data_IF_859591704050
#
_entry.id   IF_859591704050
#
_cell.length_a   1.000
_cell.length_b   1.000
_cell.length_c   1.000
_cell.angle_alpha   90.00
_cell.angle_beta   90.00
_cell.angle_gamma   90.00
#
_symmetry.space_group_name_H-M   'P 1'
#
loop_
_entity.id
_entity.type
_entity.pdbx_description
1 polymer ?
#
# COMPACT_ATOMS: atom_id res chain seq x y z
N UNK A 1 -4.03 19.54 -8.38
CA UNK A 1 -3.09 19.29 -7.20
C UNK A 1 -3.10 17.94 -6.36
N UNK A 2 -2.22 17.06 -6.86
CA UNK A 2 -2.04 15.47 -6.35
C UNK A 2 -1.80 14.84 -4.82
N UNK A 3 -2.43 13.97 -4.44
CA UNK A 3 -2.73 14.13 -2.80
C UNK A 3 -0.92 13.81 -2.27
N UNK A 4 -0.06 13.57 -2.55
CA UNK A 4 1.42 13.46 -2.67
C UNK A 4 1.78 15.18 -2.21
N UNK A 5 1.61 15.91 -3.07
CA UNK A 5 1.69 17.23 -3.20
C UNK A 5 1.05 18.04 -2.11
N UNK A 6 -0.07 17.84 -1.42
CA UNK A 6 -1.00 18.55 -0.67
C UNK A 6 -0.92 17.75 1.14
N UNK A 7 0.06 16.85 0.56
CA UNK A 7 0.83 16.69 1.98
C UNK A 7 1.81 16.90 2.49
N UNK A 8 2.70 17.27 1.12
CA UNK A 8 3.83 17.58 0.93
C UNK A 8 3.86 19.28 1.39
N UNK A 9 3.10 19.88 0.57
CA UNK A 9 2.86 21.48 1.09
C UNK A 9 2.43 21.66 2.56
N UNK A 10 1.17 21.11 2.83
CA UNK A 10 0.60 20.69 4.18
C UNK A 10 1.96 20.54 5.21
N UNK A 11 2.49 19.94 5.47
CA UNK A 11 3.84 19.37 6.17
C UNK A 11 4.68 21.16 6.37
N UNK A 12 5.35 21.12 4.78
CA UNK A 12 6.13 22.59 5.05
C UNK A 12 5.04 23.63 5.13
N UNK A 13 4.09 23.91 5.20
CA UNK A 13 3.28 25.10 5.33
C UNK A 13 3.43 25.07 7.05
N UNK A 14 2.63 24.07 7.73
CA UNK A 14 2.33 24.04 8.85
C UNK A 14 3.72 23.90 10.04
N UNK A 15 5.21 23.53 9.23
CA UNK A 15 6.59 23.62 9.76
C UNK A 15 6.64 25.46 9.48
N UNK A 16 6.52 25.91 8.63
CA UNK A 16 6.78 27.01 8.85
C UNK A 16 5.76 28.13 9.37
N UNK A 17 4.51 27.98 9.79
CA UNK A 17 3.58 28.34 10.65
C UNK A 17 4.06 27.82 11.95
N UNK A 18 4.54 26.73 12.75
CA UNK A 18 4.81 26.06 13.68
C UNK A 18 6.35 27.41 14.37
N UNK A 19 7.04 27.24 13.35
CA UNK A 19 8.31 28.51 13.78
C UNK A 19 7.93 30.17 13.82
N UNK A 20 6.26 30.66 12.80
CA UNK A 20 6.02 31.80 13.37
C UNK A 20 4.89 32.00 14.73
N UNK A 21 4.59 30.86 15.13
CA UNK A 21 3.82 30.60 15.75
C UNK A 21 4.66 30.74 17.23
N UNK A 22 5.77 29.64 17.23
CA UNK A 22 6.36 29.66 18.31
C UNK A 22 5.94 28.88 19.48
N UNK A 23 4.86 28.55 19.07
CA UNK A 23 4.24 27.80 20.45
C UNK A 23 4.34 26.30 20.12
N UNK A 24 4.69 25.64 21.29
CA UNK A 24 4.95 23.87 21.49
C UNK A 24 3.77 23.02 20.52
N UNK A 25 2.21 23.45 20.77
CA UNK A 25 1.74 22.91 19.58
C UNK A 25 1.35 22.88 18.74
N UNK A 26 2.00 23.86 17.86
CA UNK A 26 1.88 24.27 16.60
C UNK A 26 3.42 22.65 15.86
N UNK A 27 4.15 22.87 16.73
CA UNK A 27 5.38 21.91 16.12
C UNK A 27 4.45 20.06 16.29
N UNK A 28 3.79 20.07 17.54
CA UNK A 28 2.91 18.81 17.50
C UNK A 28 2.41 18.83 16.07
N UNK A 29 1.64 19.40 15.87
CA UNK A 29 0.51 19.48 14.50
C UNK A 29 1.68 19.21 13.13
N UNK A 30 2.49 19.83 13.50
CA UNK A 30 3.81 19.82 12.22
C UNK A 30 4.21 18.77 12.11
N UNK A 31 4.88 18.10 12.82
CA UNK A 31 5.16 16.50 13.16
C UNK A 31 4.23 15.87 12.52
N UNK A 32 2.91 15.67 13.65
CA UNK A 32 1.83 15.01 13.32
C UNK A 32 1.46 14.49 11.81
N UNK A 33 1.69 15.43 11.09
CA UNK A 33 1.65 16.28 9.29
C UNK A 33 2.87 15.52 8.50
N UNK A 34 4.00 15.32 9.12
CA UNK A 34 5.41 15.11 8.48
C UNK A 34 4.97 13.58 8.35
N UNK A 35 4.62 12.86 9.24
CA UNK A 35 4.57 11.67 9.94
C UNK A 35 3.05 11.24 8.68
N UNK A 36 2.10 11.81 8.22
CA UNK A 36 1.07 11.72 7.26
C UNK A 36 1.29 11.55 5.74
N UNK A 37 2.51 11.61 5.47
CA UNK A 37 3.21 11.59 4.31
C UNK A 37 2.56 9.90 3.45
N UNK A 38 1.42 10.16 2.81
CA UNK A 38 0.90 9.06 2.01
C UNK A 38 1.06 9.50 0.47
N UNK A 39 1.22 8.71 -0.59
CA UNK A 39 0.90 8.70 -1.89
C UNK A 39 -0.10 7.91 -2.46
N UNK A 40 -1.32 8.49 -2.08
CA UNK A 40 -2.67 8.07 -2.72
C UNK A 40 -2.93 7.64 -4.19
N UNK A 41 -2.27 8.35 -4.91
CA UNK A 41 -2.06 7.68 -6.83
C UNK A 41 -0.95 6.92 -6.96
N UNK A 42 0.04 6.73 -5.61
CA UNK A 42 0.87 5.27 -6.14
C UNK A 42 0.35 3.78 -5.50
N UNK A 43 -1.16 4.13 -4.27
CA UNK A 43 -1.33 3.28 -3.95
C UNK A 43 -2.49 2.60 -4.77
N UNK A 44 -3.66 3.66 -5.13
CA UNK A 44 -4.21 3.58 -6.43
C UNK A 44 -3.22 2.73 -8.06
N UNK A 45 -2.57 3.31 -8.09
CA UNK A 45 -1.55 2.26 -9.12
C UNK A 45 -1.20 0.78 -8.69
N UNK A 46 -1.05 0.73 -7.36
CA UNK A 46 -0.65 -0.69 -6.96
C UNK A 46 -1.90 -1.42 -6.65
N UNK A 47 -2.74 -0.83 -6.33
CA UNK A 47 -4.36 -1.49 -6.61
C UNK A 47 -4.52 -2.13 -7.76
N UNK A 48 -4.53 -1.03 -8.89
CA UNK A 48 -4.84 -1.68 -9.95
C UNK A 48 -3.58 -2.68 -10.72
N UNK A 49 -2.51 -2.48 -10.15
CA UNK A 49 -1.68 -4.08 -10.58
C UNK A 49 -2.15 -4.93 -9.58
N UNK A 50 -2.33 -4.70 -8.93
CA UNK A 50 -2.64 -6.18 -7.89
C UNK A 50 -4.11 -7.17 -8.25
N UNK A 51 -5.30 -6.07 -9.09
CA UNK A 51 -6.32 -6.34 -9.72
C UNK A 51 -6.03 -7.50 -10.63
N UNK A 52 -7.26 -8.23 -11.21
CA UNK A 52 -7.31 -8.76 -12.20
C UNK A 52 -7.78 -8.33 -13.35
N UNK A 53 -7.96 -8.24 -14.75
CA UNK A 53 -7.94 -7.27 -16.02
C UNK A 53 -9.69 -7.77 -15.79
N UNK A 54 -10.63 -8.78 -14.72
CA UNK A 54 -12.02 -8.30 -14.87
C UNK A 54 -12.82 -7.44 -13.91
N UNK A 55 -11.44 -6.71 -12.96
CA UNK A 55 -11.87 -5.96 -12.13
C UNK A 55 -11.34 -4.70 -12.41
N UNK A 56 -10.85 -4.31 -13.43
CA UNK A 56 -10.47 -3.28 -14.32
C UNK A 56 -8.38 -2.99 -13.64
N UNK A 57 -8.15 -4.01 -12.93
CA UNK A 57 -6.76 -4.49 -13.16
C UNK A 57 -5.93 -4.47 -14.69
N UNK A 58 -4.65 -5.18 -14.31
CA UNK A 58 -3.95 -5.14 -15.38
C UNK A 58 -3.59 -7.09 -15.63
N UNK A 59 -3.66 -7.87 -14.44
CA UNK A 59 -3.36 -8.54 -14.26
C UNK A 59 -3.84 -10.20 -14.81
N UNK A 60 -3.12 -11.01 -15.99
CA UNK A 60 -4.20 -12.29 -16.13
C UNK A 60 -3.55 -13.65 -16.11
N UNK A 61 -2.68 -13.58 -15.36
CA UNK A 61 -1.84 -14.83 -14.74
C UNK A 61 -2.45 -15.82 -14.13
N UNK A 62 -3.26 -15.65 -13.18
CA UNK A 62 -3.97 -16.52 -13.12
C UNK A 62 -5.36 -17.08 -13.74
N UNK A 63 -5.78 -15.78 -14.72
CA UNK A 63 -6.74 -16.79 -15.15
C UNK A 63 -6.25 -17.67 -16.24
N UNK A 64 -4.92 -17.43 -17.17
CA UNK A 64 -3.94 -18.39 -17.84
C UNK A 64 -3.43 -19.23 -17.41
N UNK A 65 -3.39 -19.43 -16.14
CA UNK A 65 -2.99 -20.58 -15.55
C UNK A 65 -4.14 -21.81 -15.22
N UNK A 66 -5.19 -20.68 -14.67
CA UNK A 66 -6.37 -21.86 -14.96
C UNK A 66 -6.89 -22.60 -16.31
N UNK A 67 -6.87 -21.82 -17.23
CA UNK A 67 -6.64 -22.42 -18.74
C UNK A 67 -5.89 -23.09 -19.11
N UNK A 68 -4.19 -23.04 -18.84
CA UNK A 68 -3.61 -24.09 -18.74
C UNK A 68 -3.26 -25.51 -18.08
N UNK A 69 -4.52 -25.45 -16.95
CA UNK A 69 -4.46 -26.32 -15.81
C UNK A 69 -5.57 -27.54 -16.73
N UNK A 70 -6.58 -26.49 -17.40
CA UNK A 70 -7.88 -27.81 -18.23
C UNK A 70 -7.09 -28.28 -19.01
N UNK A 71 -6.43 -27.55 -19.80
CA UNK A 71 -5.65 -27.99 -21.23
C UNK A 71 -5.11 -29.22 -20.76
N UNK A 72 -4.28 -29.29 -19.49
CA UNK A 72 -3.26 -30.41 -19.46
C UNK A 72 -4.16 -31.57 -18.80
N UNK A 73 -5.28 -31.24 -18.28
CA UNK A 73 -6.23 -31.68 -17.97
C UNK A 73 -7.01 -33.08 -19.16
N UNK A 74 -7.41 -32.04 -20.16
CA UNK A 74 -8.30 -32.49 -21.75
C UNK A 74 -6.91 -33.58 -22.18
N UNK A 75 -5.72 -32.78 -22.02
CA UNK A 75 -5.03 -33.13 -22.64
C UNK A 75 -4.31 -34.96 -22.02
N UNK A 76 -3.93 -35.07 -21.32
CA UNK A 76 -4.04 -36.36 -20.28
C UNK A 76 -4.79 -37.31 -20.01
N UNK A 77 -6.31 -36.62 -20.48
CA UNK A 77 -7.31 -37.68 -21.03
C UNK A 77 -7.80 -38.45 -22.23
N UNK A 78 -7.40 -37.37 -23.22
CA UNK A 78 -7.20 -37.51 -24.81
C UNK A 78 -6.42 -38.33 -25.22
N UNK A 79 -4.75 -37.59 -24.71
CA UNK A 79 -3.89 -37.61 -25.61
C UNK A 79 -2.84 -39.31 -24.75
N UNK A 80 -3.43 -39.23 -23.94
CA UNK A 80 -2.57 -40.02 -22.90
C UNK A 80 -3.75 -40.65 -22.16
N UNK A 81 -4.79 -41.07 -22.45
CA UNK A 81 -5.96 -41.94 -22.72
C UNK A 81 -5.78 -42.66 -20.83
N UNK A 82 -5.82 -41.45 -19.77
CA UNK A 82 -5.84 -41.59 -18.65
C UNK A 82 -6.94 -42.05 -17.76
N UNK A 83 -7.20 -43.04 -18.20
CA UNK A 83 -8.56 -43.29 -17.71
C UNK A 83 -8.86 -44.27 -16.06
N UNK A 84 -10.00 -44.51 -15.36
CA UNK A 84 -10.50 -45.33 -13.92
C UNK A 84 -10.09 -44.70 -12.98
N UNK A 85 -9.57 -45.00 -12.24
CA UNK A 85 -9.31 -44.46 -10.90
C UNK A 85 -8.38 -43.58 -10.60
N UNK A 86 -7.18 -43.69 -11.14
CA UNK A 86 -6.27 -43.07 -11.51
C UNK A 86 -6.67 -41.53 -11.64
N UNK A 87 -6.93 -41.57 -13.00
CA UNK A 87 -7.69 -39.95 -13.55
C UNK A 87 -8.33 -39.58 -12.37
N UNK A 88 -9.54 -40.31 -11.81
CA UNK A 88 -10.68 -39.40 -11.44
C UNK A 88 -9.87 -39.03 -9.66
N UNK A 89 -8.35 -39.59 -9.36
CA UNK A 89 -7.79 -39.07 -8.26
C UNK A 89 -7.34 -37.96 -8.69
N UNK A 90 -6.78 -38.16 -9.89
CA UNK A 90 -6.14 -36.51 -10.41
C UNK A 90 -7.14 -34.94 -10.65
N UNK A 91 -8.51 -35.78 -11.08
CA UNK A 91 -9.65 -34.80 -11.72
C UNK A 91 -10.04 -34.20 -10.31
N UNK A 92 -9.76 -34.95 -9.40
CA UNK A 92 -10.11 -34.24 -8.01
C UNK A 92 -9.40 -33.21 -6.90
N UNK A 93 -8.26 -33.65 -7.40
CA UNK A 93 -6.48 -32.71 -6.68
C UNK A 93 -6.84 -31.15 -7.56
N UNK A 94 -7.19 -31.76 -9.01
CA UNK A 94 -6.69 -30.52 -10.06
C UNK A 94 -8.05 -29.57 -10.37
N UNK A 95 -9.35 -30.28 -9.57
CA UNK A 95 -10.53 -29.10 -9.32
C UNK A 95 -10.94 -28.25 -8.07
N UNK A 96 -9.65 -29.04 -6.59
CA UNK A 96 -9.42 -28.41 -5.88
C UNK A 96 -8.33 -27.42 -6.01
N UNK A 97 -7.33 -27.41 -6.78
CA UNK A 97 -6.54 -26.68 -7.23
C UNK A 97 -7.16 -25.52 -8.03
N UNK A 98 -7.70 -25.62 -9.01
CA UNK A 98 -8.33 -24.79 -10.04
C UNK A 98 -9.36 -23.96 -8.62
N UNK A 99 -10.23 -24.51 -7.88
CA UNK A 99 -10.82 -23.70 -6.75
C UNK A 99 -10.02 -22.41 -5.81
N UNK A 100 -8.95 -23.31 -5.79
CA UNK A 100 -8.15 -22.63 -5.26
C UNK A 100 -7.01 -21.15 -5.35
N UNK A 101 -6.92 -21.42 -6.87
CA UNK A 101 -6.99 -20.28 -7.91
C UNK A 101 -7.78 -19.35 -7.59
N UNK A 102 -8.89 -19.92 -7.85
CA UNK A 102 -10.44 -18.60 -8.06
C UNK A 102 -10.26 -17.89 -6.69
N UNK A 103 -10.05 -18.83 -5.66
CA UNK A 103 -10.39 -18.11 -4.23
C UNK A 103 -9.01 -16.84 -4.09
N UNK A 104 -7.54 -17.32 -4.43
CA UNK A 104 -6.82 -16.37 -4.68
C UNK A 104 -7.11 -15.06 -5.15
N UNK A 105 -7.59 -15.47 -6.63
CA UNK A 105 -7.77 -14.27 -7.79
C UNK A 105 -9.09 -13.85 -6.95
N UNK A 106 -9.82 -13.69 -6.35
CA UNK A 106 -10.99 -13.11 -5.52
C UNK A 106 -10.36 -12.35 -4.59
N UNK A 107 -9.26 -13.06 -3.72
CA UNK A 107 -8.49 -12.02 -2.58
C UNK A 107 -7.51 -10.81 -2.85
N UNK A 108 -7.14 -11.63 -4.48
CA UNK A 108 -6.07 -10.14 -4.99
C UNK A 108 -6.76 -9.00 -5.38
N UNK A 109 -8.13 -9.21 -5.46
CA UNK A 109 -9.27 -8.33 -6.11
C UNK A 109 -9.73 -7.50 -5.03
N UNK A 110 -10.02 -8.52 -4.26
CA UNK A 110 -11.04 -7.82 -2.94
C UNK A 110 -9.68 -6.72 -2.13
N UNK A 111 -8.00 -7.56 -2.16
CA UNK A 111 -7.40 -6.72 -1.61
C UNK A 111 -6.49 -5.08 -2.33
N UNK A 112 -6.55 -5.25 -3.56
CA UNK A 112 -6.82 -4.15 -4.67
C UNK A 112 -7.93 -3.24 -3.87
N UNK A 113 -9.15 -3.43 -4.32
CA UNK A 113 -10.47 -2.93 -3.95
C UNK A 113 -10.19 -2.03 -2.43
N UNK A 114 -9.83 -2.97 -1.22
CA UNK A 114 -9.06 -2.19 0.18
C UNK A 114 -8.14 -1.01 -0.18
N UNK A 115 -7.08 -1.63 -0.99
CA UNK A 115 -6.40 -0.34 -1.08
C UNK A 115 -6.57 0.70 -1.38
N UNK A 116 -7.50 0.79 -3.13
CA UNK A 116 -8.00 1.68 -3.76
C UNK A 116 -8.80 2.89 -2.76
N UNK A 117 -10.07 1.85 -2.24
CA UNK A 117 -10.30 2.88 -0.91
C UNK A 117 -10.04 3.50 -0.26
N UNK A 118 -8.70 2.52 0.45
CA UNK A 118 -7.62 3.54 1.61
C UNK A 118 -7.28 4.72 0.56
N UNK A 119 -6.77 4.51 -0.52
CA UNK A 119 -6.09 5.81 -1.70
C UNK A 119 -7.34 6.85 -1.34
N UNK A 120 -8.45 7.00 -1.83
CA UNK A 120 -9.30 7.47 -1.68
C UNK A 120 -9.79 8.57 -0.38
N UNK A 121 -9.51 7.44 0.81
CA UNK A 121 -10.01 8.03 1.64
C UNK A 121 -8.78 9.22 2.15
N UNK A 122 -7.24 8.75 1.61
CA UNK A 122 -6.15 9.27 2.25
C UNK A 122 -6.40 10.72 1.35
N UNK A 123 -6.76 10.62 -0.18
CA UNK A 123 -6.59 12.10 -1.11
C UNK A 123 -7.79 13.12 0.14
N UNK A 124 -8.94 12.74 0.78
CA UNK A 124 -9.47 13.29 1.67
C UNK A 124 -8.78 13.69 2.41
N UNK A 125 -8.12 13.32 3.22
CA UNK A 125 -7.38 13.00 4.41
C UNK A 125 -6.10 14.44 3.92
N UNK A 126 -5.41 14.22 2.71
CA UNK A 126 -4.84 15.18 2.59
C UNK A 126 -5.52 17.16 2.29
N UNK A 127 -6.45 17.00 1.95
CA UNK A 127 -7.12 17.79 1.55
C UNK A 127 -7.40 18.68 2.64
N UNK A 128 -8.30 17.71 3.52
CA UNK A 128 -8.03 18.29 4.96
C UNK A 128 -7.33 18.80 5.85
N UNK A 129 -6.09 18.09 5.93
CA UNK A 129 -4.87 18.62 6.52
C UNK A 129 -4.19 19.93 6.28
N UNK A 130 -4.05 19.51 4.56
CA UNK A 130 -3.51 20.57 4.41
C UNK A 130 -4.68 22.44 4.12
N UNK A 131 -5.99 21.97 4.99
CA UNK A 131 -6.90 22.88 5.12
C UNK A 131 -6.25 23.61 6.57
N UNK A 132 -5.94 22.83 7.10
CA UNK A 132 -5.91 22.96 8.90
C UNK A 132 -4.12 23.48 9.02
N UNK A 133 -3.24 23.39 7.53
CA UNK A 133 -2.02 23.80 7.43
C UNK A 133 -1.97 25.79 7.19
N UNK A 134 -3.07 25.70 6.08
CA UNK A 134 -3.56 26.74 6.17
C UNK A 134 -4.33 27.98 6.57
N UNK A 135 -4.66 27.47 7.87
CA UNK A 135 -5.56 28.03 8.84
C UNK A 135 -3.99 28.65 9.70
N UNK A 136 -3.09 27.80 9.95
CA UNK A 136 -2.04 27.17 10.92
C UNK A 136 -1.26 28.35 10.33
N UNK A 137 -1.10 28.65 9.11
CA UNK A 137 -0.05 29.47 8.30
C UNK A 137 -0.80 31.10 8.36
N UNK A 138 -1.64 30.83 8.20
CA UNK A 138 -2.62 32.39 8.03
C UNK A 138 -2.58 32.94 9.83
N UNK A 139 -3.00 31.74 10.71
CA UNK A 139 -2.57 32.17 12.22
C UNK A 139 -1.03 32.82 12.18
N UNK A 140 -0.36 31.71 11.99
CA UNK A 140 1.71 31.90 11.78
C UNK A 140 1.99 33.61 11.39
N UNK A 141 1.36 34.16 10.29
CA UNK A 141 1.41 35.34 9.64
C UNK A 141 1.26 36.38 10.53
N UNK A 142 -0.24 36.22 11.61
CA UNK A 142 -0.55 37.33 12.34
C UNK A 142 0.00 37.60 13.52
N UNK A 143 0.21 35.85 14.00
CA UNK A 143 1.27 35.84 15.41
C UNK A 143 2.54 36.84 15.08
N UNK A 144 3.47 36.64 14.25
CA UNK A 144 4.96 36.97 13.37
C UNK A 144 4.39 38.75 13.15
N UNK A 145 3.22 39.20 12.39
CA UNK A 145 2.79 40.71 12.18
C UNK A 145 2.36 41.27 13.49
N UNK A 146 1.74 40.70 14.66
CA UNK A 146 1.48 41.54 15.46
C UNK A 146 2.83 41.26 16.36
N UNK A 147 3.93 40.16 16.98
CA UNK A 147 5.26 40.59 17.50
C UNK A 147 5.16 41.94 17.76
N UNK A 148 5.18 43.01 16.50
CA UNK A 148 5.92 44.05 16.56
C UNK A 148 5.17 45.37 17.55
N UNK A 149 4.28 44.80 17.88
CA UNK A 149 2.88 45.81 19.19
C UNK A 149 2.84 45.25 20.25
N UNK A 150 3.82 45.52 21.14
CA UNK A 150 3.35 44.70 22.42
C UNK A 150 2.13 44.95 23.07
N UNK A 151 1.50 45.45 22.67
CA UNK A 151 -0.39 45.72 23.10
C UNK A 151 -0.47 44.62 22.67
N UNK A 152 -0.72 44.16 21.29
CA UNK A 152 -1.55 42.95 21.16
C UNK A 152 -0.92 42.12 21.59
N UNK A 153 0.08 41.55 22.13
CA UNK A 153 0.86 39.76 22.19
C UNK A 153 -0.11 39.61 23.58
N UNK A 154 -0.45 40.10 24.26
CA UNK A 154 -1.58 39.40 25.88
C UNK A 154 -2.78 38.49 25.28
N UNK A 155 -3.36 39.58 24.55
CA UNK A 155 -4.69 38.75 23.41
C UNK A 155 -4.28 37.65 22.12
N UNK A 156 -3.07 37.71 21.66
CA UNK A 156 -3.02 36.89 20.97
C UNK A 156 -2.50 35.82 21.66
N UNK A 157 -1.32 35.52 22.87
CA UNK A 157 -1.91 33.99 23.55
C UNK A 157 -2.86 33.78 23.85
N UNK A 158 -4.15 34.29 24.35
CA UNK A 158 -5.44 34.03 24.69
C UNK A 158 -5.72 33.00 23.85
N UNK A 159 -6.14 34.40 22.33
CA UNK A 159 -6.91 33.28 20.99
C UNK A 159 -5.88 31.83 20.40
N UNK A 160 -4.50 32.18 20.78
CA UNK A 160 -3.64 31.16 20.46
C UNK A 160 -3.72 30.04 20.95
N UNK A 161 -4.13 29.99 22.53
CA UNK A 161 -4.62 28.46 23.02
C UNK A 161 -5.65 28.28 22.98
N UNK A 162 -6.52 29.15 22.71
CA UNK A 162 -8.19 28.23 22.18
C UNK A 162 -7.99 27.92 20.72
N UNK A 163 -6.96 28.20 19.82
CA UNK A 163 -7.08 27.75 18.56
C UNK A 163 -6.59 26.64 18.53
N UNK A 164 -5.20 26.20 19.38
CA UNK A 164 -4.08 25.52 19.29
C UNK A 164 -5.09 24.70 19.88
N UNK A 165 -6.01 24.47 20.86
CA UNK A 165 -6.68 22.84 21.10
C UNK A 165 -7.63 22.50 20.34
N UNK A 166 -8.51 23.51 19.12
CA UNK A 166 -9.15 23.19 18.50
C UNK A 166 -8.59 22.28 17.19
N UNK A 167 -7.17 23.00 16.58
CA UNK A 167 -6.54 22.04 15.79
C UNK A 167 -5.82 21.39 16.41
N UNK A 168 -5.09 20.69 17.26
CA UNK A 168 -4.89 19.45 17.89
C UNK A 168 -5.87 18.55 18.25
N UNK A 169 -7.10 19.16 18.79
CA UNK A 169 -7.84 18.35 18.58
C UNK A 169 -8.30 17.52 17.62
N UNK A 170 -8.37 18.50 15.89
CA UNK A 170 -8.90 17.60 14.94
C UNK A 170 -8.02 17.04 14.48
N UNK A 171 -6.31 17.77 15.01
CA UNK A 171 -5.09 16.99 14.43
C UNK A 171 -5.10 15.55 14.93
N UNK A 172 -5.54 15.51 16.31
CA UNK A 172 -6.00 13.74 17.13
C UNK A 172 -6.64 13.19 16.53
N UNK A 173 -8.21 13.72 16.13
CA UNK A 173 -8.40 12.67 15.48
C UNK A 173 -8.22 12.20 13.95
N UNK A 174 -7.70 12.74 13.16
CA UNK A 174 -6.72 12.51 11.99
C UNK A 174 -5.94 11.60 12.55
N UNK A 175 -4.79 11.69 13.33
CA UNK A 175 -3.77 10.93 13.60
C UNK A 175 -4.70 9.02 14.41
N UNK A 176 -5.68 9.97 15.84
CA UNK A 176 -6.05 8.26 16.10
C UNK A 176 -6.79 7.85 15.09
N UNK A 177 -7.27 8.44 14.23
CA UNK A 177 -7.97 7.36 13.13
C UNK A 177 -7.19 6.76 12.17
N UNK A 178 -5.96 7.37 11.63
CA UNK A 178 -5.22 7.17 10.67
C UNK A 178 -4.66 5.35 11.36
N UNK A 179 -3.56 5.67 12.69
CA UNK A 179 -2.98 4.67 13.17
C UNK A 179 -3.88 3.54 13.68
N UNK A 180 -5.09 3.54 14.13
CA UNK A 180 -5.83 2.16 14.29
C UNK A 180 -5.97 1.55 13.32
N UNK A 181 -5.83 2.01 11.82
CA UNK A 181 -5.93 1.64 10.59
C UNK A 181 -4.25 0.91 9.51
N UNK A 182 -3.17 1.78 10.08
CA UNK A 182 -1.93 1.48 10.23
C UNK A 182 -1.30 0.37 10.79
N UNK A 183 -1.73 0.06 12.04
CA UNK A 183 -1.36 -0.64 12.96
C UNK A 183 -2.17 -2.27 12.91
N UNK A 184 -3.79 -2.28 12.02
CA UNK A 184 -3.98 -2.95 11.78
C UNK A 184 -3.27 -3.85 10.55
N UNK A 185 -3.12 -3.00 9.81
CA UNK A 185 -2.63 -3.58 8.16
C UNK A 185 -1.02 -4.11 8.78
N UNK A 186 -0.27 -3.30 9.21
CA UNK A 186 0.62 -3.69 10.12
C UNK A 186 0.35 -5.34 10.98
N UNK A 187 -0.25 -5.46 11.55
CA UNK A 187 -0.64 -6.31 12.08
C UNK A 187 -0.57 -7.92 10.96
N UNK A 188 -1.44 -7.42 9.78
CA UNK A 188 -1.81 -8.26 8.91
C UNK A 188 -0.69 -8.54 8.24
N UNK A 189 0.38 -7.50 7.89
CA UNK A 189 1.21 -7.31 6.91
C UNK A 189 2.16 -8.44 7.65
N UNK A 190 2.44 -8.02 9.04
CA UNK A 190 3.57 -8.76 10.23
C UNK A 190 2.96 -10.49 10.07
N UNK A 191 1.39 -10.92 10.05
CA UNK A 191 1.22 -11.78 9.82
C UNK A 191 1.16 -12.97 8.33
N UNK A 192 1.61 -12.13 7.61
CA UNK A 192 1.61 -12.41 6.17
C UNK A 192 3.22 -12.66 6.17
N UNK A 193 3.95 -12.05 6.79
CA UNK A 193 5.27 -12.48 6.54
C UNK A 193 5.81 -13.78 7.42
N UNK A 194 5.04 -13.81 8.75
CA UNK A 194 4.87 -15.01 9.35
C UNK A 194 4.38 -16.23 8.83
N UNK A 195 3.43 -16.31 8.02
CA UNK A 195 3.09 -17.36 7.24
C UNK A 195 3.87 -17.49 6.00
N UNK A 196 4.57 -16.98 5.31
CA UNK A 196 5.45 -17.07 4.09
C UNK A 196 6.31 -17.66 4.60
N UNK A 197 7.22 -17.41 5.89
CA UNK A 197 8.40 -18.10 6.68
C UNK A 197 7.98 -19.14 6.84
N UNK A 198 7.01 -19.72 7.21
CA UNK A 198 5.99 -21.25 7.93
C UNK A 198 6.13 -22.14 6.64
N UNK A 199 5.64 -21.39 5.26
CA UNK A 199 5.19 -21.82 4.19
C UNK A 199 6.82 -22.41 4.00
N UNK A 200 7.59 -21.87 3.48
CA UNK A 200 8.81 -21.88 2.99
C UNK A 200 9.60 -22.86 4.20
N UNK A 201 9.28 -23.02 4.81
CA UNK A 201 9.67 -24.20 5.78
C UNK A 201 9.58 -25.33 5.37
N UNK A 202 7.72 -26.17 5.16
CA UNK A 202 7.22 -26.84 4.69
C UNK A 202 7.84 -27.19 3.25
N UNK A 203 8.40 -26.60 2.08
CA UNK A 203 8.31 -26.93 0.97
C UNK A 203 9.88 -26.05 0.74
N UNK A 204 10.97 -26.90 1.35
CA UNK A 204 12.26 -25.95 1.46
C UNK A 204 12.91 -26.25 -0.49
N UNK A 205 12.58 -26.50 -0.86
CA UNK A 205 12.79 -26.59 -2.54
C UNK A 205 11.95 -25.58 -3.34
N UNK A 206 11.24 -24.49 -2.27
CA UNK A 206 10.38 -23.59 -3.45
C UNK A 206 10.97 -22.49 -2.88
N UNK A 207 11.61 -21.23 -3.61
CA UNK A 207 11.75 -20.35 -3.12
C UNK A 207 10.86 -19.62 -2.02
N UNK A 208 11.01 -18.70 -1.14
CA UNK A 208 10.02 -18.12 -0.59
C UNK A 208 9.82 -16.91 -1.38
N UNK A 209 8.41 -16.52 -1.65
CA UNK A 209 7.43 -15.79 -2.75
C UNK A 209 8.30 -14.23 -2.18
N UNK A 210 9.30 -13.39 -2.92
CA UNK A 210 10.45 -12.60 -2.51
C UNK A 210 9.54 -11.23 -2.23
N UNK A 211 9.43 -11.05 -0.40
CA UNK A 211 8.66 -10.49 0.12
C UNK A 211 9.10 -9.12 -0.35
N UNK A 212 8.04 -8.41 -1.15
CA UNK A 212 8.57 -7.14 -1.51
C UNK A 212 9.38 -6.01 -0.91
N UNK A 213 9.71 -6.19 0.57
CA UNK A 213 10.37 -5.30 1.21
C UNK A 213 11.84 -5.44 0.53
N UNK A 214 12.30 -6.44 -0.33
CA UNK A 214 13.72 -6.30 -0.67
C UNK A 214 13.39 -5.33 -1.99
N UNK A 215 12.24 -5.73 -2.83
CA UNK A 215 11.96 -4.58 -4.00
C UNK A 215 11.71 -3.09 -3.44
N UNK A 216 11.02 -2.56 -2.41
CA UNK A 216 10.88 -1.55 -1.81
C UNK A 216 12.63 -0.74 -1.64
N UNK A 217 13.50 -1.66 -1.67
CA UNK A 217 14.71 -1.08 -0.96
C UNK A 217 15.75 -0.94 -2.41
N UNK A 218 15.08 -0.76 -3.18
CA UNK A 218 15.98 -0.37 -4.86
C UNK A 218 16.00 1.50 -4.86
N UNK A 219 15.02 1.94 -4.08
CA UNK A 219 14.66 2.96 -4.22
C UNK A 219 14.36 4.04 -5.52
N UNK A 220 14.04 2.96 -6.82
CA UNK A 220 13.26 2.97 -8.22
C UNK A 220 11.87 3.02 -8.30
N UNK A 221 11.42 4.49 -8.35
CA UNK A 221 10.09 5.07 -7.98
C UNK A 221 9.30 3.74 -9.03
N UNK A 222 9.72 3.70 -10.27
CA UNK A 222 9.57 2.92 -11.86
C UNK A 222 9.77 1.62 -11.18
N UNK A 223 10.26 1.07 -10.26
CA UNK A 223 10.26 -0.58 -9.98
C UNK A 223 8.72 -0.69 -9.44
N UNK A 224 7.70 -0.03 -8.79
CA UNK A 224 6.70 -0.80 -8.13
C UNK A 224 5.63 -0.41 -9.36
N UNK A 225 6.07 0.06 -10.28
CA UNK A 225 4.68 0.38 -11.68
C UNK A 225 5.03 -0.60 -12.50
N UNK A 226 6.30 -2.02 -12.13
CA UNK A 226 5.74 -2.95 -13.26
C UNK A 226 4.94 -4.31 -12.41
N UNK A 227 3.89 -4.50 -13.59
CA UNK A 227 3.31 -5.16 -13.04
C UNK A 227 4.18 -7.09 -12.20
N UNK A 228 3.36 -7.56 -11.60
CA UNK A 228 4.44 -9.10 -11.36
C UNK A 228 4.17 -9.82 -12.75
N UNK A 229 5.03 -9.51 -13.58
CA UNK A 229 5.68 -10.15 -15.00
C UNK A 229 6.85 -11.32 -14.35
N UNK A 230 6.01 -12.06 -15.39
CA UNK A 230 6.82 -13.54 -15.31
C UNK A 230 8.38 -13.97 -15.83
N UNK A 231 8.76 -12.47 -16.20
CA UNK A 231 10.22 -12.32 -16.94
C UNK A 231 11.42 -12.39 -16.33
N UNK A 232 11.04 -12.47 -15.05
CA UNK A 232 12.30 -13.14 -13.69
C UNK A 232 12.34 -14.62 -13.45
N UNK A 233 11.76 -15.53 -14.07
CA UNK A 233 11.52 -17.19 -13.95
C UNK A 233 11.84 -17.61 -15.11
N UNK A 234 12.96 -18.79 -15.21
CA UNK A 234 13.37 -19.52 -16.28
C UNK A 234 12.91 -21.00 -15.52
N UNK A 235 12.41 -21.71 -16.71
CA UNK A 235 12.10 -23.24 -16.50
C UNK A 235 13.41 -23.90 -16.41
N UNK A 236 14.08 -24.50 -15.40
CA UNK A 236 15.49 -25.19 -15.47
C UNK A 236 14.75 -26.45 -15.89
N UNK A 237 14.97 -27.26 -17.17
CA UNK A 237 15.18 -28.75 -17.37
C UNK A 237 15.56 -29.69 -17.23
N UNK A 238 16.87 -29.52 -16.15
CA UNK A 238 17.58 -30.31 -15.45
C UNK A 238 17.06 -30.59 -14.25
N UNK A 239 16.58 -29.54 -13.72
CA UNK A 239 16.25 -29.44 -11.84
C UNK A 239 14.41 -30.00 -12.33
N UNK A 240 13.88 -29.45 -12.98
CA UNK A 240 12.43 -29.15 -13.38
C UNK A 240 11.29 -28.36 -12.40
N UNK A 241 12.15 -27.33 -12.07
CA UNK A 241 12.26 -26.35 -11.18
C UNK A 241 11.70 -25.10 -12.24
N UNK A 242 11.41 -23.77 -11.97
CA UNK A 242 11.48 -22.37 -12.03
C UNK A 242 12.20 -21.83 -11.42
N UNK A 243 13.49 -21.33 -11.82
CA UNK A 243 14.34 -20.57 -11.31
C UNK A 243 14.46 -19.12 -11.18
N UNK A 244 15.32 -18.63 -10.61
CA UNK A 244 14.98 -16.91 -10.76
C UNK A 244 15.95 -16.76 -12.25
N UNK A 245 15.87 -15.86 -13.36
CA UNK A 245 17.01 -15.68 -13.99
C UNK A 245 17.78 -14.80 -13.95
N UNK A 246 19.23 -15.85 -13.91
CA UNK A 246 20.49 -15.13 -13.02
C UNK A 246 21.41 -14.30 -14.21
N UNK A 247 20.95 -14.21 -15.71
CA UNK A 247 21.18 -13.34 -16.69
C UNK A 247 20.65 -12.35 -16.52
N UNK A 248 20.36 -11.58 -15.78
CA UNK A 248 19.89 -9.96 -15.50
C UNK A 248 21.71 -9.30 -15.70
N UNK A 249 22.14 -8.80 -16.73
CA UNK A 249 22.73 -8.40 -17.24
C UNK A 249 22.46 -6.56 -16.79
N UNK A 250 23.89 -6.98 -15.57
CA UNK A 250 23.36 -5.22 -14.60
C UNK A 250 24.17 -4.33 -15.62
#
# INVERSE_FOLDING_TARGET
>A
MNGKDAFSAAAMMSLTAAVMIAQPWAFYVAAAFGTLVSNPEGMDDSATNWRSTDQNGVTTELNKLVEELEELKTQLKEDGKWEGGAFQSFSGVHGSFVESIGQLKNIRDETGNAVSSTADFMKIVSYIVLAIAGVMLAWGIFCFATRWHPVSAVTVYGMSAALGKAILAATKKIVASNWKKTAVLAGIMFLAVQYTQMTGQMFPTVDPIPSEMSVLNTGDPTSMRQPFTNDGLVYDEDTGQLRPDTNLQV
#
